data_IF_200088470703
#
_entry.id   IF_200088470703
#
_cell.length_a   1.000
_cell.length_b   1.000
_cell.length_c   1.000
_cell.angle_alpha   90.00
_cell.angle_beta   90.00
_cell.angle_gamma   90.00
#
_symmetry.space_group_name_H-M   'P 1'
#
loop_
_entity.id
_entity.type
_entity.pdbx_description
1 polymer ?
#
# COMPACT_ATOMS: atom_id res chain seq x y z
N UNK A 1 1.73 -3.77 -9.93
CA UNK A 1 1.35 -2.51 -10.76
C UNK A 1 0.06 -1.87 -10.50
N UNK A 2 -0.77 -3.08 -10.06
CA UNK A 2 -2.32 -2.74 -9.86
C UNK A 2 -2.87 -1.58 -8.65
N UNK A 3 -1.87 -1.53 -7.52
CA UNK A 3 -1.92 -0.58 -6.44
C UNK A 3 -1.85 0.57 -7.21
N UNK A 4 -0.59 1.15 -8.29
CA UNK A 4 -0.13 2.49 -9.06
C UNK A 4 -1.28 2.37 -9.91
N UNK A 5 -1.74 1.72 -10.71
CA UNK A 5 -2.86 2.03 -11.20
C UNK A 5 -4.27 2.75 -10.85
N UNK A 6 -4.66 1.81 -9.64
CA UNK A 6 -5.85 2.04 -8.92
C UNK A 6 -5.61 3.89 -8.22
N UNK A 7 -3.99 4.45 -7.96
CA UNK A 7 -3.94 5.25 -7.55
C UNK A 7 -3.96 6.34 -8.28
N UNK A 8 -2.98 6.44 -9.33
CA UNK A 8 -3.18 7.34 -10.88
C UNK A 8 -4.43 7.30 -11.48
N UNK A 9 -5.41 6.42 -11.49
CA UNK A 9 -6.50 6.88 -12.04
C UNK A 9 -8.05 7.50 -10.56
N UNK A 10 -6.88 7.38 -9.33
CA UNK A 10 -7.94 8.41 -8.11
C UNK A 10 -7.39 9.99 -8.15
N UNK A 11 -6.08 10.22 -8.82
CA UNK A 11 -5.43 10.87 -8.37
C UNK A 11 -5.02 11.55 -7.39
N UNK A 12 -4.89 9.87 -6.53
CA UNK A 12 -3.55 10.42 -5.18
C UNK A 12 -2.02 10.45 -5.92
N UNK A 13 -1.38 10.67 -6.19
CA UNK A 13 -0.01 11.00 -6.32
C UNK A 13 0.78 11.13 -5.08
N UNK A 14 0.28 11.49 -4.01
CA UNK A 14 1.02 11.18 -2.74
C UNK A 14 1.28 9.94 -2.46
N UNK A 15 0.16 9.24 -2.76
CA UNK A 15 0.38 8.01 -2.67
C UNK A 15 1.32 6.92 -3.53
N UNK A 16 1.12 7.14 -4.75
CA UNK A 16 1.83 7.25 -5.84
C UNK A 16 3.70 6.89 -5.29
N UNK A 17 3.98 8.12 -4.73
CA UNK A 17 5.41 8.73 -4.13
C UNK A 17 5.76 7.07 -3.43
N UNK A 18 4.95 7.14 -2.21
CA UNK A 18 4.97 5.82 -1.24
C UNK A 18 5.03 4.35 -2.04
N UNK A 19 4.81 3.98 -2.87
CA UNK A 19 4.64 2.83 -3.88
C UNK A 19 6.14 2.22 -4.02
N UNK A 20 6.81 3.21 -3.80
CA UNK A 20 8.51 2.86 -4.26
C UNK A 20 8.83 1.56 -3.81
N UNK A 21 9.79 0.99 -3.64
CA UNK A 21 10.52 -0.57 -3.10
C UNK A 21 11.57 0.19 -2.00
N UNK A 22 12.11 1.10 -1.52
CA UNK A 22 12.71 1.48 -0.42
C UNK A 22 11.97 2.67 0.19
N UNK A 23 11.43 2.78 1.14
CA UNK A 23 10.65 3.72 1.84
C UNK A 23 12.04 3.77 3.22
N UNK A 24 12.62 5.37 3.41
CA UNK A 24 13.08 5.16 4.48
C UNK A 24 12.47 6.59 5.75
N UNK A 25 12.95 5.85 6.95
CA UNK A 25 12.10 6.72 7.94
C UNK A 25 12.23 7.90 8.20
N UNK A 26 11.15 8.79 8.41
CA UNK A 26 11.48 10.27 8.53
C UNK A 26 11.34 10.20 9.80
N UNK A 27 10.75 9.61 10.73
CA UNK A 27 10.84 9.82 11.90
C UNK A 27 11.77 9.10 12.76
N UNK A 28 11.92 9.02 14.04
CA UNK A 28 12.85 7.95 14.57
C UNK A 28 12.12 6.76 15.63
N UNK A 29 10.81 6.70 15.52
CA UNK A 29 9.93 5.47 15.69
C UNK A 29 9.25 4.81 14.49
N UNK A 30 10.10 5.02 13.23
CA UNK A 30 9.59 4.82 11.96
C UNK A 30 10.81 4.04 11.49
N UNK A 31 10.64 2.26 10.88
CA UNK A 31 11.21 1.58 10.69
C UNK A 31 11.42 1.84 8.89
N UNK A 32 12.46 1.43 8.54
CA UNK A 32 13.00 1.62 7.40
C UNK A 32 12.23 0.42 6.38
N UNK A 33 11.56 0.55 5.39
CA UNK A 33 10.79 -0.69 4.82
C UNK A 33 11.03 -0.74 3.38
N UNK A 34 11.41 -2.40 3.21
CA UNK A 34 11.57 -2.66 1.65
C UNK A 34 11.13 -3.67 1.32
N UNK A 35 10.88 -3.14 0.00
CA UNK A 35 9.93 -4.62 -0.69
C UNK A 35 10.88 -5.22 -2.03
N UNK A 36 11.42 -6.30 -1.59
CA UNK A 36 11.94 -7.49 -1.86
C UNK A 36 11.54 -7.96 -3.49
N UNK A 37 10.65 -8.61 -3.40
CA UNK A 37 9.70 -9.09 -4.33
C UNK A 37 9.03 -8.05 -5.56
N UNK A 38 9.86 -6.76 -5.58
CA UNK A 38 8.67 -5.39 -6.20
C UNK A 38 9.21 -5.95 -7.61
N UNK A 39 9.76 -6.49 -8.14
CA UNK A 39 9.88 -7.17 -9.44
C UNK A 39 9.17 -8.17 -10.06
N UNK A 40 9.00 -9.08 -8.76
CA UNK A 40 8.68 -10.06 -9.17
C UNK A 40 6.96 -10.27 -9.56
N UNK A 41 6.70 -11.18 -10.61
CA UNK A 41 5.21 -11.17 -11.30
C UNK A 41 4.66 -12.03 -9.82
N UNK A 42 3.17 -12.40 -9.12
CA UNK A 42 2.59 -12.80 -8.67
C UNK A 42 2.42 -14.20 -8.92
N UNK A 43 2.45 -14.51 -10.16
CA UNK A 43 2.70 -15.95 -10.68
C UNK A 43 3.55 -16.62 -10.57
N UNK A 44 4.70 -16.49 -10.43
CA UNK A 44 6.31 -16.68 -10.45
C UNK A 44 6.65 -16.66 -9.10
N UNK A 45 5.77 -15.60 -7.78
CA UNK A 45 6.12 -16.16 -6.64
C UNK A 45 5.27 -17.17 -6.13
N UNK A 46 3.76 -17.54 -7.08
CA UNK A 46 2.97 -18.22 -6.99
C UNK A 46 3.62 -19.66 -6.71
N UNK A 47 4.51 -19.91 -8.43
CA UNK A 47 5.32 -20.87 -8.26
C UNK A 47 6.27 -20.84 -7.81
N UNK A 48 6.88 -20.25 -7.42
CA UNK A 48 8.03 -20.53 -6.75
C UNK A 48 7.81 -21.23 -5.45
N UNK A 49 6.34 -20.49 -4.92
CA UNK A 49 6.01 -21.10 -3.22
C UNK A 49 5.27 -23.03 -2.98
N UNK A 50 4.64 -23.25 -4.60
CA UNK A 50 4.93 -24.35 -5.14
C UNK A 50 5.59 -25.28 -5.03
N UNK A 51 7.08 -24.80 -6.24
CA UNK A 51 8.01 -25.69 -6.16
C UNK A 51 8.50 -25.81 -5.08
N UNK A 52 9.22 -25.40 -4.18
CA UNK A 52 9.64 -25.01 -2.62
C UNK A 52 8.02 -25.85 -1.32
N UNK A 53 7.31 -26.52 -1.74
CA UNK A 53 5.77 -26.57 -1.34
C UNK A 53 6.42 -26.00 0.04
N UNK A 54 6.22 -24.30 -0.10
CA UNK A 54 5.84 -23.43 1.16
C UNK A 54 4.52 -23.38 1.80
N UNK A 55 4.03 -23.14 3.13
CA UNK A 55 2.62 -23.02 3.65
C UNK A 55 2.42 -21.87 3.08
N UNK A 56 0.95 -21.64 2.29
CA UNK A 56 0.19 -20.45 2.00
C UNK A 56 -0.84 -21.63 1.97
N UNK A 57 -1.52 -20.07 2.74
CA UNK A 57 -3.10 -19.62 3.17
C UNK A 57 -3.94 -19.43 1.25
N UNK A 58 -4.74 -20.23 1.15
CA UNK A 58 -5.50 -20.38 0.30
C UNK A 58 -7.14 -19.73 0.23
N UNK A 59 -7.68 -19.56 1.32
CA UNK A 59 -8.53 -18.92 1.46
C UNK A 59 -8.44 -17.11 1.59
N UNK A 60 -9.14 -16.99 1.16
CA UNK A 60 -9.21 -15.27 0.66
C UNK A 60 -10.06 -14.51 1.81
N UNK A 61 -10.15 -13.32 2.06
CA UNK A 61 -10.81 -12.57 2.64
C UNK A 61 -12.23 -12.33 2.40
N UNK A 62 -13.54 -12.34 3.62
CA UNK A 62 -14.24 -12.41 3.12
C UNK A 62 -15.66 -11.02 2.55
N UNK A 63 -14.22 -9.91 2.59
CA UNK A 63 -14.28 -8.61 2.70
C UNK A 63 -13.38 -8.22 1.37
N UNK A 64 -13.23 -9.07 0.67
CA UNK A 64 -12.49 -9.02 -0.54
C UNK A 64 -13.56 -8.81 -1.94
N UNK A 65 -14.86 -9.16 -1.59
CA UNK A 65 -15.84 -9.23 -2.84
C UNK A 65 -16.06 -7.72 -2.66
N UNK A 66 -16.15 -7.81 -4.51
CA UNK A 66 -16.23 -6.27 -5.16
C UNK A 66 -15.03 -5.46 -5.37
N UNK A 67 -14.13 -5.73 -4.77
CA UNK A 67 -12.94 -4.96 -4.70
C UNK A 67 -12.44 -4.44 -6.30
N UNK A 68 -12.64 -3.56 -6.22
CA UNK A 68 -12.20 -2.43 -7.40
C UNK A 68 -10.70 -3.01 -7.62
N UNK A 69 -9.80 -3.13 -6.67
CA UNK A 69 -8.41 -3.34 -6.50
C UNK A 69 -8.33 -5.27 -7.37
N UNK A 70 -9.17 -5.85 -7.64
CA UNK A 70 -9.21 -6.80 -7.92
C UNK A 70 -9.79 -6.83 -9.71
N UNK A 71 -10.68 -6.12 -9.51
CA UNK A 71 -11.39 -5.54 -11.41
C UNK A 71 -9.50 -5.22 -11.89
N UNK A 72 -9.10 -4.15 -10.98
CA UNK A 72 -8.00 -3.67 -12.02
C UNK A 72 -7.77 -4.85 -12.10
N UNK A 73 -6.73 -5.57 -11.01
CA UNK A 73 -5.39 -6.97 -11.62
C UNK A 73 -6.31 -7.69 -13.01
N UNK A 74 -7.24 -7.74 -12.64
CA UNK A 74 -7.86 -8.49 -13.93
C UNK A 74 -7.79 -7.70 -15.47
N UNK A 75 -7.87 -6.50 -15.24
CA UNK A 75 -7.57 -6.01 -16.68
C UNK A 75 -6.15 -5.89 -16.72
N UNK A 76 -5.43 -5.73 -16.15
CA UNK A 76 -3.67 -5.45 -16.41
C UNK A 76 -3.36 -6.99 -16.69
N UNK A 77 -4.15 -8.07 -16.35
CA UNK A 77 -3.96 -9.13 -16.32
C UNK A 77 -4.48 -9.39 -18.32
N UNK A 78 -5.12 -8.94 -18.67
CA UNK A 78 -5.77 -9.41 -19.70
C UNK A 78 -4.91 -8.53 -21.01
N UNK A 79 -3.93 -7.60 -20.77
CA UNK A 79 -3.23 -6.51 -21.31
C UNK A 79 -1.74 -7.23 -21.32
N UNK A 80 -1.42 -7.70 -20.35
CA UNK A 80 -0.36 -8.66 -20.04
C UNK A 80 -0.36 -10.46 -20.72
N UNK A 81 -1.57 -10.70 -20.83
CA UNK A 81 -1.74 -12.14 -21.99
C UNK A 81 -1.04 -11.64 -23.31
N UNK A 82 -1.42 -10.25 -23.97
CA UNK A 82 -1.14 -10.28 -24.80
C UNK A 82 0.30 -9.76 -25.25
N UNK A 83 1.11 -9.14 -24.15
CA UNK A 83 2.21 -8.35 -23.98
C UNK A 83 2.65 -8.41 -22.84
N UNK A 84 3.61 -9.77 -22.66
CA UNK A 84 3.65 -10.22 -21.51
C UNK A 84 4.95 -9.29 -21.03
N UNK A 85 5.76 -8.37 -21.45
CA UNK A 85 6.23 -7.15 -21.00
C UNK A 85 5.39 -5.65 -20.90
N UNK A 86 4.25 -5.90 -20.87
CA UNK A 86 3.45 -4.89 -20.19
C UNK A 86 3.65 -3.99 -19.17
N UNK A 87 3.27 -5.16 -18.16
CA UNK A 87 3.56 -4.81 -16.77
C UNK A 87 5.40 -4.63 -16.12
N UNK A 88 5.85 -4.93 -16.56
CA UNK A 88 7.43 -4.58 -16.63
C UNK A 88 7.78 -3.41 -16.96
N UNK A 89 7.47 -3.21 -18.29
CA UNK A 89 7.20 -1.55 -18.85
C UNK A 89 6.56 -0.35 -18.03
N UNK A 90 5.83 -0.76 -17.55
CA UNK A 90 4.58 -0.15 -16.55
C UNK A 90 5.28 0.44 -15.58
N UNK A 91 5.99 -0.85 -14.79
CA UNK A 91 6.75 -0.30 -13.73
C UNK A 91 8.07 0.45 -13.46
N UNK A 92 8.57 0.20 -15.28
CA UNK A 92 9.67 0.54 -15.67
C UNK A 92 9.38 2.33 -15.54
N UNK A 93 8.39 2.40 -16.55
CA UNK A 93 8.00 4.38 -16.46
C UNK A 93 7.89 5.01 -15.00
N UNK A 94 7.10 3.56 -14.07
CA UNK A 94 6.51 4.15 -12.67
C UNK A 94 7.41 4.97 -12.06
N UNK A 95 8.92 3.76 -11.80
CA UNK A 95 9.65 4.32 -11.32
C UNK A 95 10.98 5.46 -11.88
N UNK A 96 10.97 4.98 -13.54
CA UNK A 96 12.13 5.77 -13.89
C UNK A 96 11.62 6.79 -14.52
N UNK A 97 10.15 7.71 -14.79
CA UNK A 97 10.06 8.54 -15.03
C UNK A 97 8.70 9.22 -13.84
N UNK A 98 7.96 8.54 -13.56
CA UNK A 98 7.24 8.71 -12.69
C UNK A 98 7.56 9.51 -11.58
N UNK A 99 7.90 8.47 -10.59
CA UNK A 99 8.23 8.81 -9.26
C UNK A 99 9.22 10.35 -9.50
N UNK A 100 10.71 10.30 -10.11
CA UNK A 100 10.97 11.61 -9.56
C UNK A 100 10.20 12.99 -10.44
N UNK A 101 9.05 12.73 -10.95
CA UNK A 101 8.34 14.33 -11.37
C UNK A 101 7.69 14.23 -10.16
N UNK A 102 7.15 13.45 -9.48
CA UNK A 102 5.75 13.45 -8.27
C UNK A 102 6.75 13.68 -6.85
N UNK A 103 8.26 13.75 -7.11
CA UNK A 103 9.06 13.89 -6.12
C UNK A 103 9.37 15.33 -5.94
N UNK A 104 9.58 16.12 -7.16
CA UNK A 104 10.27 17.14 -7.49
C UNK A 104 9.26 18.15 -7.09
N UNK A 105 7.57 17.30 -7.16
CA UNK A 105 6.66 18.85 -6.95
C UNK A 105 6.68 18.38 -5.26
N UNK A 106 6.81 17.69 -5.29
CA UNK A 106 6.16 17.18 -3.27
C UNK A 106 6.70 17.68 -2.37
N UNK A 107 6.03 19.22 -1.90
CA UNK A 107 5.79 20.17 -0.79
C UNK A 107 6.58 19.04 0.47
N UNK A 108 7.31 19.34 1.55
CA UNK A 108 7.60 18.82 2.40
C UNK A 108 6.27 19.22 3.52
N UNK A 109 5.51 17.54 3.87
CA UNK A 109 4.97 18.15 4.93
C UNK A 109 5.01 17.96 6.05
N UNK A 110 4.76 18.65 6.98
CA UNK A 110 4.92 19.10 8.33
C UNK A 110 4.34 17.97 9.39
N UNK A 111 5.11 16.93 9.75
CA UNK A 111 4.46 15.58 10.32
C UNK A 111 4.99 16.37 11.88
N UNK A 112 3.38 16.00 12.99
CA UNK A 112 3.66 16.39 14.06
C UNK A 112 3.91 14.91 15.30
N UNK A 113 4.09 14.24 16.33
CA UNK A 113 4.46 13.51 16.76
C UNK A 113 2.84 13.48 18.08
N UNK A 114 2.17 12.25 18.01
CA UNK A 114 1.31 11.62 18.85
C UNK A 114 1.30 12.17 20.09
N UNK A 115 0.73 12.57 20.67
CA UNK A 115 0.82 12.81 22.42
C UNK A 115 0.81 11.25 23.59
N UNK A 116 -0.22 10.93 22.60
CA UNK A 116 -0.50 9.46 23.60
C UNK A 116 0.34 8.51 23.13
N UNK A 117 0.84 7.89 21.93
CA UNK A 117 1.89 6.86 21.59
C UNK A 117 3.16 7.58 20.98
N UNK A 118 3.05 8.40 20.59
CA UNK A 118 4.43 9.07 20.23
C UNK A 118 5.39 8.56 18.95
N UNK A 119 4.41 8.08 17.97
CA UNK A 119 4.19 7.97 16.49
C UNK A 119 3.70 8.90 15.92
N UNK A 120 4.74 9.42 14.36
CA UNK A 120 4.30 10.69 13.33
C UNK A 120 2.80 10.25 13.23
N UNK A 121 2.36 11.95 13.10
CA UNK A 121 1.29 11.83 13.31
C UNK A 121 0.21 13.27 12.54
N UNK A 122 -0.59 13.26 11.28
CA UNK A 122 -0.86 14.27 11.05
C UNK A 122 -1.73 15.47 11.49
N UNK A 123 -2.08 15.34 12.95
CA UNK A 123 -2.68 15.75 13.55
C UNK A 123 -2.00 15.70 15.00
N UNK A 124 -2.44 16.14 16.43
CA UNK A 124 -2.03 16.03 17.55
C UNK A 124 -2.08 14.25 18.69
N UNK A 125 -3.56 13.65 18.04
CA UNK A 125 -3.37 12.25 18.11
C UNK A 125 -3.15 12.04 16.35
N UNK A 126 -2.70 10.72 16.94
CA UNK A 126 -2.80 9.97 15.79
C UNK A 126 -4.30 9.39 15.19
N UNK A 127 -4.84 8.79 13.71
CA UNK A 127 -5.93 8.09 13.24
C UNK A 127 -6.16 6.64 14.15
N UNK A 128 -4.60 5.78 14.61
CA UNK A 128 -4.78 4.64 15.04
C UNK A 128 -5.57 4.72 16.80
N UNK A 129 -5.14 6.04 17.45
CA UNK A 129 -5.30 6.45 18.96
C UNK A 129 -6.65 7.00 18.81
N UNK A 130 -7.29 7.46 17.92
CA UNK A 130 -8.39 8.33 17.97
C UNK A 130 -9.26 7.42 17.69
N UNK A 131 -9.23 6.14 16.77
CA UNK A 131 -10.40 4.78 16.86
C UNK A 131 -10.05 4.12 18.11
N UNK A 132 -8.86 4.21 18.59
CA UNK A 132 -8.75 3.67 20.15
C UNK A 132 -9.74 4.33 20.92
N UNK A 133 -9.96 5.67 21.00
CA UNK A 133 -10.69 6.33 21.95
C UNK A 133 -11.66 6.25 21.44
N UNK A 134 -12.48 6.17 20.64
CA UNK A 134 -13.84 6.19 20.11
C UNK A 134 -14.59 5.13 20.06
N UNK A 135 -13.90 3.47 20.28
CA UNK A 135 -14.20 2.27 20.20
C UNK A 135 -14.36 2.13 22.32
N UNK A 136 -13.35 2.42 22.67
CA UNK A 136 -13.51 2.74 24.08
C UNK A 136 -14.99 3.33 24.81
N UNK A 137 -14.87 4.69 23.71
CA UNK A 137 -16.32 5.74 24.34
C UNK A 137 -17.39 4.36 24.08
N UNK A 138 -17.64 4.16 22.97
CA UNK A 138 -19.09 3.07 22.60
C UNK A 138 -18.98 2.05 23.68
N UNK A 139 -17.81 1.44 23.94
CA UNK A 139 -17.85 0.38 24.79
C UNK A 139 -18.69 0.11 26.29
N UNK A 140 -18.11 1.69 26.69
CA UNK A 140 -18.66 2.65 27.88
C UNK A 140 -19.76 2.26 27.48
N UNK A 141 -20.79 3.19 27.11
CA UNK A 141 -22.31 3.43 26.82
C UNK A 141 -22.85 2.26 26.57
N UNK A 142 -22.19 1.44 25.91
CA UNK A 142 -22.88 0.00 25.97
C UNK A 142 -23.04 -0.95 27.17
N UNK A 143 -22.36 -0.72 27.71
CA UNK A 143 -21.87 -1.02 29.16
C UNK A 143 -23.12 -0.32 30.54
N UNK A 144 -23.56 0.37 30.08
CA UNK A 144 -24.26 1.82 31.02
C UNK A 144 -26.04 1.25 30.47
N UNK A 145 -26.01 0.36 29.58
CA UNK A 145 -27.31 -0.19 29.05
C UNK A 145 -27.83 -1.58 29.50
#
# INVERSE_FOLDING_TARGET
VEIMFSNFLAGDFEQLIKLKPVILPFHPKLVKKVKPLFRIPESEIALYALFNNLPVREVECPHVVGSRLLKRKKLLEIFSKENPSFKYQLLSVFLKKLIPILEEKEREKVFTTCEICGFPASTKICGSCRRIIEIKSILKNMQHT
#
